data_IF_940914700201
#
_entry.id   IF_940914700201
#
_cell.length_a   1.000
_cell.length_b   1.000
_cell.length_c   1.000
_cell.angle_alpha   90.00
_cell.angle_beta   90.00
_cell.angle_gamma   90.00
#
_symmetry.space_group_name_H-M   'P 1'
#
loop_
_entity.id
_entity.type
_entity.pdbx_description
1 polymer ?
#
# COMPACT_ATOMS: atom_id res chain seq x y z
N UNK A 1 -19.22 -10.20 4.50
CA UNK A 1 -18.52 -9.07 3.20
C UNK A 1 -17.24 -9.29 2.42
N UNK A 2 -17.27 -8.95 1.59
CA UNK A 2 -16.30 -9.33 0.09
C UNK A 2 -16.00 -8.12 0.09
N UNK A 3 -14.08 -7.90 0.01
CA UNK A 3 -13.61 -6.32 0.22
C UNK A 3 -12.69 -6.93 -1.19
N UNK A 4 -13.30 -5.90 -2.47
CA UNK A 4 -12.29 -5.77 -3.39
C UNK A 4 -11.15 -5.24 -3.09
N UNK A 5 -10.05 -5.45 -3.96
CA UNK A 5 -9.02 -4.45 -4.29
C UNK A 5 -8.73 -4.78 -5.65
N UNK A 6 -8.44 -3.58 -5.82
CA UNK A 6 -8.28 -2.77 -7.19
C UNK A 6 -6.70 -2.12 -7.16
N UNK A 7 -6.35 -1.84 -8.98
CA UNK A 7 -5.26 -1.04 -9.43
C UNK A 7 -5.22 -0.95 -10.38
N UNK A 8 -4.55 0.25 -10.95
CA UNK A 8 -4.50 0.52 -12.28
C UNK A 8 -2.98 -0.21 -12.66
N UNK A 9 -3.02 -0.95 -13.66
CA UNK A 9 -2.05 -1.97 -14.15
C UNK A 9 -0.77 -1.38 -14.56
N UNK A 10 -1.09 0.17 -15.00
CA UNK A 10 0.46 0.68 -15.28
C UNK A 10 1.27 1.06 -14.00
N UNK A 11 0.31 1.77 -13.03
CA UNK A 11 0.78 1.78 -11.89
C UNK A 11 1.63 1.08 -10.88
N UNK A 12 0.68 -0.45 -11.33
CA UNK A 12 1.19 -1.53 -10.50
C UNK A 12 2.70 -1.64 -10.76
N UNK A 13 2.92 -1.94 -12.41
CA UNK A 13 3.95 -2.08 -13.19
C UNK A 13 4.86 -0.75 -12.48
N UNK A 14 5.01 0.40 -12.50
CA UNK A 14 5.57 0.96 -12.34
C UNK A 14 6.26 1.21 -10.82
N UNK A 15 5.24 0.88 -9.74
CA UNK A 15 5.55 0.41 -8.74
C UNK A 15 6.25 -0.66 -8.48
N UNK A 16 6.07 -1.48 -9.23
CA UNK A 16 7.21 -2.92 -9.06
C UNK A 16 8.62 -2.73 -8.98
N UNK A 17 8.62 -1.75 -10.20
CA UNK A 17 10.10 -0.91 -11.11
C UNK A 17 10.54 -0.52 -9.84
N UNK A 18 9.77 0.57 -9.10
CA UNK A 18 10.32 1.77 -7.85
C UNK A 18 10.49 0.69 -7.18
N UNK A 19 10.10 -0.28 -6.37
CA UNK A 19 10.09 -0.62 -4.83
C UNK A 19 10.14 -1.91 -5.10
N UNK A 20 9.93 -3.12 -6.02
CA UNK A 20 9.83 -4.13 -6.25
C UNK A 20 9.02 -5.35 -5.02
N UNK A 21 7.90 -4.14 -5.16
CA UNK A 21 6.46 -5.05 -4.34
C UNK A 21 5.94 -4.59 -5.42
N UNK A 22 4.76 -6.18 -5.65
CA UNK A 22 3.66 -6.42 -6.13
C UNK A 22 2.36 -5.92 -5.34
N UNK A 23 1.52 -5.21 -6.59
CA UNK A 23 -0.12 -4.78 -5.72
C UNK A 23 -0.85 -5.88 -5.05
N UNK A 24 -0.41 -7.07 -5.49
CA UNK A 24 -0.85 -8.45 -5.04
C UNK A 24 -0.33 -8.37 -3.25
N UNK A 25 1.12 -8.39 -2.95
CA UNK A 25 1.55 -8.60 -1.99
C UNK A 25 1.21 -7.63 -1.09
N UNK A 26 0.84 -6.61 -1.74
CA UNK A 26 0.27 -5.26 -0.92
C UNK A 26 -0.95 -5.49 -0.29
N UNK A 27 -1.83 -6.09 -0.86
CA UNK A 27 -3.08 -6.46 -0.38
C UNK A 27 -2.96 -7.58 0.96
N UNK A 28 -2.05 -8.24 0.86
CA UNK A 28 -2.19 -9.57 2.29
C UNK A 28 -1.85 -8.72 3.63
N UNK A 29 -1.20 -7.37 3.76
CA UNK A 29 -1.23 -6.79 4.90
C UNK A 29 -2.94 -6.39 5.75
N UNK A 30 -3.65 -6.59 4.67
CA UNK A 30 -4.93 -6.53 5.42
C UNK A 30 -5.19 -7.45 5.96
N UNK A 31 -4.73 -8.57 6.10
CA UNK A 31 -4.87 -9.80 6.75
C UNK A 31 -4.27 -9.66 8.21
N UNK A 32 -3.12 -8.83 8.47
CA UNK A 32 -2.35 -8.78 9.84
C UNK A 32 -3.16 -7.85 10.78
N UNK A 33 -3.59 -8.54 11.83
CA UNK A 33 -4.38 -7.62 12.72
C UNK A 33 -3.67 -7.07 13.42
N UNK A 34 -2.51 -6.67 13.22
CA UNK A 34 -1.51 -5.17 14.00
C UNK A 34 -1.56 -4.42 12.78
N UNK A 35 -2.06 -4.50 11.96
CA UNK A 35 -1.89 -3.63 10.71
C UNK A 35 -2.57 -2.09 11.29
N UNK A 36 -2.05 -1.02 11.27
CA UNK A 36 -2.59 0.45 10.85
C UNK A 36 -2.97 1.01 10.07
N UNK A 37 -4.11 1.81 10.29
CA UNK A 37 -4.38 2.70 8.95
C UNK A 37 -4.69 3.80 9.88
N UNK A 38 -4.28 5.02 8.57
CA UNK A 38 -4.48 6.48 8.89
C UNK A 38 -4.39 7.47 7.51
N UNK A 39 -4.99 8.11 7.76
CA UNK A 39 -5.73 9.35 6.42
C UNK A 39 -4.51 9.90 6.56
N UNK A 40 -4.21 10.22 5.06
CA UNK A 40 -3.04 11.20 4.42
C UNK A 40 -3.85 12.22 4.00
N UNK A 41 -4.00 13.68 4.38
CA UNK A 41 -4.75 14.64 4.01
C UNK A 41 -3.90 15.39 2.77
N UNK A 42 -1.99 15.29 3.19
CA UNK A 42 -1.45 15.89 2.04
C UNK A 42 -1.34 15.63 0.57
N UNK A 43 -1.96 14.11 0.49
CA UNK A 43 -2.63 13.54 -1.21
C UNK A 43 -3.68 13.10 -1.04
N UNK A 44 -4.61 14.43 -0.43
CA UNK A 44 -5.81 13.59 -0.47
C UNK A 44 -6.78 15.10 -1.14
N UNK A 45 -6.27 15.38 -2.64
CA UNK A 45 -7.06 16.48 -3.02
C UNK A 45 -7.69 16.43 -3.66
N UNK A 46 -7.96 15.24 -4.49
CA UNK A 46 -9.40 14.61 -5.22
C UNK A 46 -10.41 13.70 -4.52
N UNK A 47 -9.95 12.91 -3.69
CA UNK A 47 -9.88 11.53 -3.13
C UNK A 47 -9.56 11.30 -2.13
N UNK A 48 -9.70 10.90 -0.85
CA UNK A 48 -9.43 10.59 0.33
C UNK A 48 -8.34 9.35 -0.02
N UNK A 49 -7.15 9.67 0.31
CA UNK A 49 -6.22 8.66 0.37
C UNK A 49 -5.54 8.16 2.20
N UNK A 50 -5.53 6.66 2.39
CA UNK A 50 -5.27 6.74 3.25
C UNK A 50 -3.89 5.53 2.95
N UNK A 51 -3.26 5.34 4.37
CA UNK A 51 -2.05 4.75 4.45
C UNK A 51 -2.03 3.48 5.82
N UNK A 52 -1.91 2.09 4.57
CA UNK A 52 -2.10 0.90 6.35
C UNK A 52 -0.55 0.44 5.76
N UNK A 53 -0.15 0.28 7.13
CA UNK A 53 0.94 -0.01 7.81
C UNK A 53 0.72 -1.64 7.80
N UNK A 54 1.48 -2.62 7.72
CA UNK A 54 1.08 -4.21 8.06
C UNK A 54 2.60 -4.68 7.49
N UNK A 55 2.38 -6.38 8.34
CA UNK A 55 2.95 -7.22 7.39
C UNK A 55 2.59 -8.16 6.78
N UNK A 56 3.37 -8.32 5.48
CA UNK A 56 3.52 -9.29 4.55
C UNK A 56 4.53 -10.59 5.14
N UNK A 57 4.39 -11.30 5.15
CA UNK A 57 5.44 -12.32 5.82
C UNK A 57 6.19 -13.02 4.88
N UNK A 58 6.27 -12.84 3.69
CA UNK A 58 7.24 -12.74 3.11
C UNK A 58 8.20 -11.78 2.93
N UNK A 59 7.44 -10.39 2.83
CA UNK A 59 8.11 -9.49 2.33
C UNK A 59 7.99 -8.27 3.78
N UNK A 60 7.91 -8.42 4.64
CA UNK A 60 8.02 -7.89 5.75
C UNK A 60 7.08 -6.88 5.93
N UNK A 61 7.27 -5.76 6.71
CA UNK A 61 6.27 -4.49 6.39
C UNK A 61 6.27 -3.94 5.54
N UNK A 62 5.08 -3.54 4.85
CA UNK A 62 4.85 -2.86 3.86
C UNK A 62 3.98 -1.52 4.20
N UNK A 63 4.48 -0.57 3.78
CA UNK A 63 3.61 0.89 3.71
C UNK A 63 2.56 0.78 2.18
N UNK A 64 1.31 0.92 2.68
CA UNK A 64 0.38 0.79 1.05
C UNK A 64 0.25 2.14 1.33
N UNK A 65 -0.52 2.93 0.15
CA UNK A 65 -1.63 4.02 -0.32
C UNK A 65 -1.97 3.31 -0.72
N UNK A 66 -3.91 3.94 -0.56
CA UNK A 66 -4.39 3.44 -1.04
C UNK A 66 -6.04 4.52 -1.12
N UNK A 67 -6.80 4.24 -1.55
CA UNK A 67 -8.41 4.67 -1.60
C UNK A 67 -9.34 3.94 -1.31
N UNK A 68 -10.05 4.42 0.18
CA UNK A 68 -11.12 3.48 0.72
C UNK A 68 -12.45 3.40 -0.39
N UNK A 69 -13.05 3.22 -0.81
CA UNK A 69 -14.35 3.25 -1.70
C UNK A 69 -15.10 2.35 -1.21
N UNK A 70 -15.41 2.55 0.29
CA UNK A 70 -16.49 2.15 1.55
C UNK A 70 -18.27 1.70 0.79
N UNK A 71 -19.11 2.34 0.54
CA UNK A 71 -20.07 1.98 -0.31
C UNK A 71 -19.72 0.97 -1.86
N UNK A 72 -18.78 1.02 -1.97
CA UNK A 72 -18.67 -0.10 -3.05
C UNK A 72 -17.79 -1.12 -2.33
N UNK A 73 -17.34 -1.42 -1.09
CA UNK A 73 -16.33 -2.13 -1.03
C UNK A 73 -15.08 -2.44 -1.46
N UNK A 74 -14.57 -1.82 -1.73
CA UNK A 74 -13.45 -1.56 -2.63
C UNK A 74 -12.37 -0.86 -2.39
N UNK A 75 -11.37 -1.80 -2.35
CA UNK A 75 -9.51 -0.50 -2.29
C UNK A 75 -8.96 -0.62 -3.60
N UNK A 76 -8.38 0.33 -3.40
CA UNK A 76 -8.32 0.84 -4.52
C UNK A 76 -6.05 0.86 -3.89
N UNK A 77 -5.70 0.48 -4.73
CA UNK A 77 -4.18 0.49 -4.17
C UNK A 77 -3.60 1.17 -5.52
N UNK A 78 -2.83 2.30 -4.81
CA UNK A 78 -2.29 3.21 -5.39
C UNK A 78 -0.37 3.03 -5.24
N UNK A 79 0.09 3.02 -4.16
CA UNK A 79 1.43 2.68 -4.06
C UNK A 79 1.33 1.64 -2.96
N UNK A 80 2.95 1.05 -3.16
CA UNK A 80 3.45 0.08 -1.72
C UNK A 80 4.98 -0.05 -1.87
N UNK A 81 5.48 0.24 -0.80
CA UNK A 81 6.73 0.28 -0.74
C UNK A 81 7.39 -0.80 0.76
N UNK A 82 8.06 -1.21 0.80
CA UNK A 82 8.67 -1.72 2.18
C UNK A 82 8.97 -0.56 3.18
N UNK A 83 9.15 -0.65 4.54
CA UNK A 83 9.44 0.11 5.60
C UNK A 83 10.88 0.11 5.46
N UNK A 84 11.96 -0.65 5.44
CA UNK A 84 13.12 -0.16 5.45
C UNK A 84 14.05 0.31 3.87
N UNK A 85 12.80 0.08 3.05
CA UNK A 85 13.69 0.67 1.63
C UNK A 85 15.17 1.95 1.63
N UNK A 86 14.37 3.39 2.05
CA UNK A 86 14.78 4.44 2.42
C UNK A 86 15.56 4.01 3.24
N UNK A 87 15.81 3.83 4.29
CA UNK A 87 16.89 3.62 5.62
C UNK A 87 17.82 2.81 4.51
N UNK A 88 17.79 2.00 4.12
CA UNK A 88 18.74 0.98 3.46
C UNK A 88 19.96 1.85 2.52
N UNK A 89 18.90 3.03 1.82
CA UNK A 89 19.47 3.82 0.57
C UNK A 89 20.71 4.70 1.53
N UNK A 90 20.13 5.43 2.73
CA UNK A 90 20.57 6.24 3.39
C UNK A 90 22.21 5.42 3.80
N UNK A 91 21.84 4.86 4.68
CA UNK A 91 22.94 3.94 5.03
C UNK A 91 23.89 3.59 3.95
N UNK A 92 23.66 3.11 2.80
CA UNK A 92 24.92 3.03 1.43
C UNK A 92 25.76 4.23 1.53
N UNK A 93 25.34 5.39 1.85
CA UNK A 93 25.71 6.75 0.85
C UNK A 93 26.66 7.12 2.75
#
# INVERSE_FOLDING_TARGET
MIMEYTWDENKAKSNFEKHGVRFEEAQVIWTDPLSIEYFDPENSSREERCIRIGLNPTRGILFVVFCDKEQLEVIRIISARKEYEEELQSQRT
#
